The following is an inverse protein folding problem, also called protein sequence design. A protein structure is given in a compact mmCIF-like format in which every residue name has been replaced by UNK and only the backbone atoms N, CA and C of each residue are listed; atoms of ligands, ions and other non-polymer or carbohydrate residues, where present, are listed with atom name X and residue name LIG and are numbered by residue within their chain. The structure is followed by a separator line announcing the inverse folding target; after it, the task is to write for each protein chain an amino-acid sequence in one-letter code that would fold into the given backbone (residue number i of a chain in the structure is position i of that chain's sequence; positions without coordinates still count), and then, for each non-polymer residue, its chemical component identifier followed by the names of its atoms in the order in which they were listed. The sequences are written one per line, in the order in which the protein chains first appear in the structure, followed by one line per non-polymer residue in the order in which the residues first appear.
data_IF_145802928499
#
_entry.id   IF_145802928499
#
_cell.length_a   1.000
_cell.length_b   1.000
_cell.length_c   1.000
_cell.angle_alpha   90.00
_cell.angle_beta   90.00
_cell.angle_gamma   90.00
#
_symmetry.space_group_name_H-M   'P 1'
#
loop_
_entity.id
_entity.type
_entity.pdbx_description
1 polymer ?
#
# COMPACT_ATOMS: atom_id res chain seq x y z
N UNK A 1 -13.11 2.82 12.93
CA UNK A 1 -13.63 1.24 11.98
C UNK A 1 -12.30 1.84 10.97
N UNK A 2 -11.74 0.17 11.27
CA UNK A 2 -10.30 0.44 10.72
C UNK A 2 -10.40 -0.42 9.22
N UNK A 3 -9.88 -0.51 7.91
CA UNK A 3 -10.00 -1.23 7.07
C UNK A 3 -8.77 -1.99 7.02
N UNK A 4 -8.56 -3.02 7.11
CA UNK A 4 -7.38 -3.36 7.16
C UNK A 4 -6.44 -4.33 6.23
N UNK A 5 -7.19 -4.38 5.08
CA UNK A 5 -6.67 -5.03 3.73
C UNK A 5 -7.25 -4.62 2.33
N UNK A 6 -6.05 -3.46 1.89
CA UNK A 6 -7.41 -2.39 1.05
C UNK A 6 -5.80 -2.16 -0.01
N UNK A 7 -6.29 -2.97 -1.52
CA UNK A 7 -4.76 -2.17 -2.58
C UNK A 7 -5.20 -0.72 -2.70
N UNK A 8 -5.52 0.16 -2.01
CA UNK A 8 -5.75 1.29 -2.27
C UNK A 8 -4.69 2.27 -3.26
N UNK A 9 -3.18 1.74 -3.26
CA UNK A 9 -2.48 2.35 -3.69
C UNK A 9 -2.47 1.74 -5.50
N UNK A 10 -3.27 0.64 -6.06
CA UNK A 10 -3.36 0.20 -7.31
C UNK A 10 -3.82 1.75 -7.92
N UNK A 11 -3.61 1.85 -9.07
CA UNK A 11 -3.30 2.79 -10.16
C UNK A 11 -5.08 3.09 -10.85
N UNK A 12 -5.47 1.89 -10.39
CA UNK A 12 -7.30 1.97 -10.66
C UNK A 12 -8.14 2.85 -9.82
N UNK A 13 -6.82 3.54 -8.48
CA UNK A 13 -7.93 4.74 -8.07
C UNK A 13 -7.25 5.84 -8.21
N UNK A 14 -6.39 6.22 -9.20
CA UNK A 14 -5.30 7.77 -9.29
C UNK A 14 -6.53 8.65 -9.36
N UNK A 15 -7.65 8.07 -10.60
CA UNK A 15 -8.80 9.31 -10.46
C UNK A 15 -9.21 9.88 -9.74
N UNK A 16 -9.79 8.87 -8.50
CA UNK A 16 -10.91 9.24 -7.52
C UNK A 16 -10.21 8.79 -5.97
N UNK A 17 -9.16 8.53 -6.07
CA UNK A 17 -8.90 8.52 -4.17
C UNK A 17 -8.62 9.40 -3.52
N UNK A 18 -8.94 10.90 -3.92
CA UNK A 18 -9.11 11.77 -2.92
C UNK A 18 -10.45 11.83 -2.60
N UNK A 19 -11.54 11.86 -3.40
CA UNK A 19 -12.98 11.44 -3.41
C UNK A 19 -13.35 10.22 -2.32
N UNK A 20 -12.73 9.62 -2.59
CA UNK A 20 -13.09 7.85 -2.14
C UNK A 20 -12.47 7.85 -0.64
N UNK A 21 -11.43 8.81 -0.68
CA UNK A 21 -10.71 9.20 0.93
C UNK A 21 -11.75 10.05 1.90
N UNK A 22 -12.51 11.04 1.11
CA UNK A 22 -13.43 11.83 1.92
C UNK A 22 -14.78 10.93 2.62
N UNK A 23 -15.29 9.93 1.36
CA UNK A 23 -16.45 9.18 1.57
C UNK A 23 -16.23 8.17 2.71
N UNK A 24 -15.12 7.59 2.81
CA UNK A 24 -14.69 7.04 4.05
C UNK A 24 -14.77 7.26 5.37
N UNK A 25 -14.09 9.01 5.17
CA UNK A 25 -14.12 9.39 6.76
C UNK A 25 -15.54 9.63 6.95
N UNK A 26 -16.60 10.51 5.75
CA UNK A 26 -17.86 10.22 6.37
C UNK A 26 -18.53 9.05 7.00
N UNK A 27 -17.82 8.03 6.33
CA UNK A 27 -18.54 6.69 6.75
C UNK A 27 -17.61 6.03 7.85
N UNK A 28 -17.00 6.67 9.06
CA UNK A 28 -16.13 6.67 9.79
C UNK A 28 -14.87 5.56 9.59
N UNK A 29 -14.51 4.97 8.55
CA UNK A 29 -12.87 4.59 8.40
C UNK A 29 -12.24 5.10 8.63
N UNK A 30 -11.09 4.84 9.48
CA UNK A 30 -10.52 6.30 9.90
C UNK A 30 -8.77 6.30 9.70
N UNK A 31 -8.79 4.91 9.53
CA UNK A 31 -7.66 4.19 8.84
C UNK A 31 -7.71 2.80 8.04
N UNK A 32 -6.97 2.57 6.70
CA UNK A 32 -6.74 2.08 5.99
C UNK A 32 -5.02 1.46 5.85
N UNK A 33 -5.13 -0.43 5.91
CA UNK A 33 -3.86 -0.47 5.84
C UNK A 33 -4.01 -1.26 4.36
N UNK A 34 -2.67 -0.48 3.89
CA UNK A 34 -2.57 -1.09 2.06
C UNK A 34 -1.75 -2.54 2.18
N UNK A 35 -1.65 -3.46 1.66
CA UNK A 35 -0.56 -4.11 1.99
C UNK A 35 0.10 -4.17 0.41
N UNK A 36 1.24 -4.70 0.56
CA UNK A 36 2.54 -4.80 -0.74
C UNK A 36 2.07 -6.18 -1.39
N UNK A 37 2.33 -6.11 -2.80
CA UNK A 37 2.44 -7.00 -3.72
C UNK A 37 3.61 -7.25 -4.23
N UNK A 38 4.56 -6.38 -4.74
CA UNK A 38 5.71 -6.99 -5.76
C UNK A 38 6.75 -5.75 -5.55
N UNK A 39 8.00 -5.76 -5.70
CA UNK A 39 9.00 -4.96 -5.34
C UNK A 39 8.81 -3.84 -6.65
N UNK A 40 8.22 -3.88 -7.34
CA UNK A 40 8.43 -2.42 -7.97
C UNK A 40 7.05 -1.44 -7.62
N UNK A 41 6.32 -2.05 -7.15
CA UNK A 41 5.18 -1.14 -6.44
C UNK A 41 5.96 -0.51 -4.71
N UNK A 42 6.55 -0.99 -4.45
CA UNK A 42 7.08 -0.50 -2.87
C UNK A 42 7.33 1.04 -2.51
N UNK A 43 8.22 1.39 -3.72
CA UNK A 43 8.39 3.15 -2.98
C UNK A 43 7.53 3.41 -3.50
N UNK A 44 6.33 3.40 -4.62
CA UNK A 44 5.37 3.93 -4.49
C UNK A 44 4.34 3.92 -3.77
N UNK A 45 4.19 2.94 -3.11
CA UNK A 45 3.06 2.46 -1.98
C UNK A 45 3.40 3.22 -0.51
N UNK A 46 4.86 3.45 -0.81
CA UNK A 46 5.49 4.09 0.56
C UNK A 46 5.00 5.65 0.50
N UNK A 47 5.11 6.15 -0.79
CA UNK A 47 5.26 7.41 -0.98
C UNK A 47 3.58 8.29 -0.77
N UNK A 48 2.84 6.89 -1.28
CA UNK A 48 1.41 7.64 -0.78
C UNK A 48 0.98 7.15 0.53
N UNK A 49 1.15 6.00 0.93
CA UNK A 49 0.84 5.93 2.29
C UNK A 49 1.71 7.37 3.46
N UNK A 50 2.71 7.62 3.06
CA UNK A 50 3.38 9.03 3.94
C UNK A 50 2.70 10.06 3.16
N UNK A 51 2.57 10.11 2.17
CA UNK A 51 1.66 11.52 2.29
C UNK A 51 -0.22 11.81 2.56
N UNK A 52 -0.39 10.36 3.15
CA UNK A 52 -1.88 10.26 3.65
C UNK A 52 -2.22 9.86 5.03
N UNK A 53 -2.39 10.85 6.22
CA UNK A 53 -2.11 10.51 7.59
C UNK A 53 -3.30 9.06 7.53
N UNK A 54 -3.95 9.03 6.89
CA UNK A 54 -5.12 7.62 7.16
C UNK A 54 -4.63 6.63 6.71
N UNK A 55 -3.53 5.99 5.80
CA UNK A 55 -3.26 5.65 5.01
C UNK A 55 -1.78 4.56 5.81
N UNK A 56 -1.93 3.34 5.88
CA UNK A 56 -1.19 2.95 6.91
C UNK A 56 -0.15 1.78 5.47
N UNK A 57 1.29 1.47 5.47
CA UNK A 57 1.44 0.39 4.49
C UNK A 57 2.00 -0.99 5.47
N UNK A 58 1.66 -1.82 4.88
CA UNK A 58 2.57 -3.30 4.86
C UNK A 58 3.49 -3.85 3.41
N UNK A 59 4.60 -4.06 3.95
CA UNK A 59 5.05 -4.22 2.44
C UNK A 59 5.40 -5.99 2.41
N UNK A 60 5.37 -7.24 1.09
CA UNK A 60 5.35 -7.49 1.36
C UNK A 60 5.52 -8.54 -0.31
N UNK A 61 4.96 -9.43 -0.66
CA UNK A 61 4.88 -10.13 -1.70
C UNK A 61 3.33 -11.09 -1.72
N UNK A 62 2.41 -10.86 -3.16
CA UNK A 62 1.44 -11.48 -3.09
C UNK A 62 1.73 -13.05 -4.06
N UNK A 63 1.23 -14.03 -3.82
CA UNK A 63 1.19 -15.29 -4.55
C UNK A 63 0.91 -15.27 -6.42
N UNK A 64 0.39 -14.01 -6.31
CA UNK A 64 0.11 -13.59 -8.23
C UNK A 64 1.85 -12.81 -8.69
N UNK A 65 2.41 -12.53 -7.92
CA UNK A 65 3.66 -11.80 -7.91
C UNK A 65 4.92 -12.24 -8.06
N UNK A 66 4.81 -14.12 -7.46
CA UNK A 66 6.02 -14.22 -7.05
C UNK A 66 6.96 -15.01 -8.15
N UNK A 67 6.37 -14.76 -9.39
CA UNK A 67 7.55 -15.12 -10.64
C UNK A 67 8.28 -14.41 -11.16
N UNK A 68 8.21 -12.61 -10.53
CA UNK A 68 9.18 -11.87 -10.42
C UNK A 68 9.52 -11.45 -9.52
N UNK A 69 9.60 -12.62 -8.33
CA UNK A 69 10.69 -12.13 -7.07
C UNK A 69 11.90 -13.00 -7.76
N UNK A 70 12.87 -12.39 -6.24
CA UNK A 70 13.96 -12.15 -6.71
C UNK A 70 14.85 -12.03 -5.14
N UNK A 71 15.84 -12.92 -5.19
CA UNK A 71 16.81 -12.86 -3.87
C UNK A 71 17.14 -11.15 -3.78
N UNK A 72 17.51 -10.19 -5.21
CA UNK A 72 17.43 -8.76 -4.70
C UNK A 72 15.98 -8.19 -3.94
N UNK A 73 15.22 -9.01 -4.29
CA UNK A 73 13.93 -8.05 -3.02
C UNK A 73 13.92 -8.79 -2.15
N UNK A 74 14.30 -9.72 -1.51
CA UNK A 74 14.12 -9.73 -0.10
C UNK A 74 14.73 -8.71 0.40
N UNK A 75 16.51 -8.84 -0.40
CA UNK A 75 17.34 -7.46 0.30
C UNK A 75 16.46 -6.02 0.43
N UNK A 76 16.05 -6.10 -0.45
CA UNK A 76 15.28 -4.56 -0.89
C UNK A 76 14.34 -4.10 0.22
N UNK A 77 13.56 -5.26 0.37
CA UNK A 77 12.37 -5.73 1.75
C UNK A 77 13.10 -5.11 2.87
N UNK A 78 14.16 -6.03 3.07
CA UNK A 78 14.85 -5.66 4.59
C UNK A 78 15.50 -3.77 4.79
N UNK A 79 16.11 -3.66 3.89
CA UNK A 79 16.37 -2.60 3.52
C UNK A 79 15.11 -1.64 3.90
N UNK A 80 13.99 -1.67 3.36
CA UNK A 80 12.87 -0.92 3.44
C UNK A 80 12.13 -1.19 4.87
N UNK A 81 12.47 -2.20 5.16
CA UNK A 81 11.56 -2.23 6.46
C UNK A 81 12.26 -2.05 7.44
N UNK A 82 13.81 -1.15 7.47
CA UNK A 82 14.52 -0.49 8.22
C UNK A 82 14.50 1.05 8.40
N UNK A 83 13.68 1.48 7.98
CA UNK A 83 13.53 2.92 7.53
C UNK A 83 12.58 3.64 8.76
#
# INVERSE_FOLDING_TARGET
MIDSHCHFDFEVFDHDRAEILVSCAEKCIDAIVVPGTQSASWLSQIDLCQSIPSLHFALGLHPYFLKSFTHTDLSFLSELLHL
#
